data_IF_590864788079
#
_entry.id   IF_590864788079
#
_cell.length_a   1.000
_cell.length_b   1.000
_cell.length_c   1.000
_cell.angle_alpha   90.00
_cell.angle_beta   90.00
_cell.angle_gamma   90.00
#
_symmetry.space_group_name_H-M   'P 1'
#
loop_
_entity.id
_entity.type
_entity.pdbx_description
1 polymer ?
#
# COMPACT_ATOMS: atom_id res chain seq x y z
N UNK A 1 -35.11 -11.08 -41.97
CA UNK A 1 -36.00 -12.20 -41.26
C UNK A 1 -34.54 -13.26 -40.66
N UNK A 2 -34.72 -12.51 -39.40
CA UNK A 2 -34.92 -13.33 -38.39
C UNK A 2 -35.01 -14.69 -38.20
N UNK A 3 -34.17 -15.14 -37.26
CA UNK A 3 -34.20 -15.56 -35.93
C UNK A 3 -34.50 -17.36 -35.64
N UNK A 4 -34.13 -18.00 -35.01
CA UNK A 4 -33.93 -17.71 -33.49
C UNK A 4 -33.16 -18.33 -32.68
N UNK A 5 -32.47 -18.00 -31.96
CA UNK A 5 -32.05 -18.83 -30.27
C UNK A 5 -33.00 -19.04 -29.55
N UNK A 6 -33.05 -20.26 -28.78
CA UNK A 6 -33.99 -20.50 -27.87
C UNK A 6 -33.48 -20.22 -26.53
N UNK A 7 -34.43 -20.40 -26.11
CA UNK A 7 -34.52 -19.29 -24.30
C UNK A 7 -35.34 -20.57 -23.41
N UNK A 8 -34.52 -20.78 -22.43
CA UNK A 8 -34.94 -20.67 -21.44
C UNK A 8 -34.53 -20.62 -19.68
N UNK A 9 -35.68 -19.56 -19.69
CA UNK A 9 -35.37 -18.60 -18.58
C UNK A 9 -35.47 -19.94 -16.85
N UNK A 10 -34.81 -19.73 -16.07
CA UNK A 10 -34.45 -20.39 -14.66
C UNK A 10 -34.07 -19.81 -13.32
N UNK A 11 -35.08 -18.75 -12.92
CA UNK A 11 -34.41 -18.17 -12.11
C UNK A 11 -33.93 -18.51 -10.70
N UNK A 12 -33.16 -18.34 -9.88
CA UNK A 12 -33.01 -17.77 -8.22
C UNK A 12 -32.40 -16.23 -7.63
N UNK A 13 -32.59 -15.64 -7.39
CA UNK A 13 -32.10 -14.45 -6.90
C UNK A 13 -31.54 -14.51 -5.58
N UNK A 14 -30.25 -14.47 -5.12
CA UNK A 14 -29.25 -13.64 -3.96
C UNK A 14 -28.43 -14.18 -4.20
N UNK A 15 -27.44 -13.44 -4.95
CA UNK A 15 -26.06 -12.91 -5.09
C UNK A 15 -25.35 -11.54 -4.84
N UNK A 16 -25.65 -11.26 -4.46
CA UNK A 16 -25.41 -9.61 -3.60
C UNK A 16 -23.99 -9.29 -4.82
N UNK A 17 -24.23 -7.98 -5.23
CA UNK A 17 -23.49 -7.75 -6.28
C UNK A 17 -22.09 -7.29 -5.42
N UNK A 18 -21.34 -7.90 -5.14
CA UNK A 18 -19.80 -7.16 -5.09
C UNK A 18 -19.51 -6.84 -6.29
N UNK A 19 -19.52 -5.49 -6.49
CA UNK A 19 -19.37 -4.54 -7.52
C UNK A 19 -17.76 -4.89 -7.52
N UNK A 20 -17.34 -5.45 -8.86
CA UNK A 20 -15.73 -5.31 -9.66
C UNK A 20 -15.48 -4.19 -9.53
N UNK A 21 -14.85 -3.55 -7.82
CA UNK A 21 -14.30 -2.32 -7.61
C UNK A 21 -12.85 -2.89 -7.85
N UNK A 22 -12.22 -3.35 -9.19
CA UNK A 22 -10.78 -3.23 -9.50
C UNK A 22 -10.49 -2.08 -9.40
N UNK A 23 -11.05 -1.31 -8.47
CA UNK A 23 -9.99 0.38 -8.57
C UNK A 23 -8.86 0.26 -8.90
N UNK A 24 -8.31 0.58 -10.11
CA UNK A 24 -6.54 0.12 -11.04
C UNK A 24 -6.10 1.22 -9.87
N UNK A 25 -5.14 0.51 -8.74
CA UNK A 25 -4.32 1.12 -8.13
C UNK A 25 -3.47 2.48 -9.37
N UNK A 26 -3.23 3.45 -9.55
CA UNK A 26 -2.26 4.09 -10.74
C UNK A 26 -1.01 3.24 -10.18
N UNK A 27 -0.47 2.20 -10.21
CA UNK A 27 0.71 1.94 -10.44
C UNK A 27 1.21 2.55 -11.68
N UNK A 28 1.94 3.78 -11.87
CA UNK A 28 2.87 4.57 -12.58
C UNK A 28 3.67 3.22 -13.50
N UNK A 29 3.56 2.97 -14.29
CA UNK A 29 4.38 2.38 -15.28
C UNK A 29 5.67 3.16 -15.70
N UNK A 30 5.79 4.14 -15.50
CA UNK A 30 6.88 4.85 -15.77
C UNK A 30 7.33 5.02 -14.06
N UNK A 31 8.56 4.56 -13.69
CA UNK A 31 9.61 4.62 -12.48
C UNK A 31 9.40 6.13 -11.87
N UNK A 32 8.53 6.94 -12.49
CA UNK A 32 8.16 8.05 -12.06
C UNK A 32 7.06 8.82 -11.50
N UNK A 33 6.79 7.99 -10.60
CA UNK A 33 5.32 8.16 -9.95
C UNK A 33 4.95 8.72 -8.53
N UNK A 34 4.35 9.87 -8.26
CA UNK A 34 4.18 9.96 -7.18
C UNK A 34 5.12 11.46 -6.36
N UNK A 35 5.13 12.30 -7.03
CA UNK A 35 5.36 13.61 -6.12
C UNK A 35 6.78 13.22 -4.78
N UNK A 36 7.61 13.92 -5.57
CA UNK A 36 8.78 14.69 -4.51
C UNK A 36 9.12 13.87 -3.11
N UNK A 37 9.25 12.78 -3.35
CA UNK A 37 9.76 11.71 -2.42
C UNK A 37 10.85 12.20 -2.03
N UNK A 38 11.83 12.55 -0.74
CA UNK A 38 13.18 12.74 -0.64
C UNK A 38 13.67 11.74 -1.31
N UNK A 39 14.71 12.38 -2.11
CA UNK A 39 15.73 11.29 -2.72
C UNK A 39 15.95 10.07 -2.77
N UNK A 40 15.90 9.20 -3.13
CA UNK A 40 16.40 7.75 -2.86
C UNK A 40 17.19 7.52 -1.52
N UNK A 41 18.09 8.14 -1.75
CA UNK A 41 19.32 8.12 -0.89
C UNK A 41 18.83 8.61 0.77
N UNK A 42 18.00 10.08 1.23
CA UNK A 42 17.49 10.30 1.86
C UNK A 42 16.30 9.22 2.24
N UNK A 43 15.65 8.44 1.79
CA UNK A 43 14.74 7.47 2.19
C UNK A 43 15.58 6.44 3.09
N UNK A 44 16.75 6.09 2.61
CA UNK A 44 17.53 4.95 2.56
C UNK A 44 18.15 5.24 3.49
N UNK A 45 18.60 6.64 4.13
CA UNK A 45 19.46 7.33 5.35
C UNK A 45 18.48 6.95 6.46
N UNK A 46 17.35 7.50 6.28
CA UNK A 46 16.34 7.06 7.11
C UNK A 46 15.81 6.13 7.89
N UNK A 47 15.82 5.28 7.01
CA UNK A 47 15.54 3.58 7.28
C UNK A 47 16.43 3.03 7.89
N UNK A 48 18.16 3.51 7.17
CA UNK A 48 19.30 2.73 8.19
C UNK A 48 19.14 3.31 8.97
N UNK A 49 18.52 4.51 9.77
CA UNK A 49 18.61 5.23 11.12
C UNK A 49 17.84 4.69 11.96
N UNK A 50 16.19 4.16 11.59
CA UNK A 50 15.58 3.52 12.03
C UNK A 50 15.76 2.51 12.62
N UNK A 51 16.28 1.57 11.62
CA UNK A 51 17.42 0.04 11.94
C UNK A 51 18.36 -0.02 12.69
N UNK A 52 18.79 1.03 13.09
CA UNK A 52 20.22 1.14 14.09
C UNK A 52 20.21 0.73 15.06
N UNK A 53 18.55 1.06 15.90
CA UNK A 53 18.06 0.68 17.24
C UNK A 53 16.91 -0.16 16.60
N UNK A 54 16.76 -0.93 15.89
CA UNK A 54 15.43 -1.99 15.66
C UNK A 54 15.60 -2.81 15.06
N UNK A 55 15.62 -4.03 15.22
CA UNK A 55 15.21 -5.33 14.64
C UNK A 55 16.36 -6.42 14.44
N UNK A 56 16.29 -7.44 14.46
CA UNK A 56 17.22 -8.80 14.40
C UNK A 56 18.09 -8.12 12.81
N UNK A 57 19.21 -9.09 12.36
CA UNK A 57 19.46 -9.08 10.77
C UNK A 57 18.56 -9.73 9.86
N UNK A 58 18.06 -10.35 10.60
CA UNK A 58 16.72 -11.39 9.44
C UNK A 58 15.56 -10.11 9.08
N UNK A 59 15.00 -9.49 9.77
CA UNK A 59 14.46 -8.75 9.42
C UNK A 59 14.60 -7.18 8.85
N UNK A 60 15.20 -6.55 9.03
CA UNK A 60 15.82 -5.69 8.46
C UNK A 60 15.46 -5.03 7.56
N UNK A 61 15.71 -6.25 6.56
CA UNK A 61 15.18 -5.66 4.97
C UNK A 61 13.96 -5.75 4.73
N UNK A 62 13.29 -6.14 5.70
CA UNK A 62 11.29 -6.43 5.36
C UNK A 62 11.09 -4.90 6.37
N UNK A 63 11.51 -4.42 7.53
CA UNK A 63 11.13 -3.37 7.65
C UNK A 63 11.89 -2.00 6.88
N UNK A 64 12.76 -2.45 6.39
CA UNK A 64 13.23 -1.18 5.74
C UNK A 64 12.06 -0.90 4.24
N UNK A 65 11.28 -1.81 3.89
CA UNK A 65 10.59 -2.19 2.51
C UNK A 65 9.55 -1.33 3.36
N UNK A 66 9.01 -1.54 4.67
CA UNK A 66 7.89 -1.56 5.17
C UNK A 66 8.16 -0.26 5.73
N UNK A 67 9.35 0.81 6.31
CA UNK A 67 9.74 2.60 6.35
C UNK A 67 9.49 3.46 4.43
N UNK A 68 9.95 2.52 3.58
CA UNK A 68 9.92 2.84 2.39
C UNK A 68 8.44 2.89 2.06
N UNK A 69 7.49 1.93 2.19
CA UNK A 69 6.51 1.73 1.99
C UNK A 69 5.51 2.77 2.51
N UNK A 70 6.08 3.00 3.77
CA UNK A 70 5.22 4.00 4.58
C UNK A 70 5.50 5.51 4.20
N UNK A 71 6.74 5.96 3.57
CA UNK A 71 7.15 7.18 3.15
C UNK A 71 6.57 7.32 1.89
N UNK A 72 6.30 6.38 0.99
CA UNK A 72 5.57 6.24 -0.10
C UNK A 72 3.57 7.02 0.03
N UNK A 73 3.32 5.90 1.14
CA UNK A 73 2.11 6.33 1.30
C UNK A 73 1.34 7.99 1.94
N UNK A 74 2.31 8.23 2.36
CA UNK A 74 2.50 9.78 2.74
C UNK A 74 2.14 10.93 1.31
N UNK A 75 2.77 10.21 0.60
CA UNK A 75 2.48 11.29 -1.20
C UNK A 75 1.19 10.81 -1.84
N UNK A 76 0.83 9.81 -1.64
CA UNK A 76 -0.65 9.50 -2.02
C UNK A 76 -1.61 9.62 -0.83
N UNK A 77 -1.64 10.10 0.50
CA UNK A 77 -2.71 10.19 1.59
C UNK A 77 -2.61 11.53 1.83
N UNK A 78 -2.74 12.72 0.88
CA UNK A 78 -2.43 13.82 0.96
C UNK A 78 -3.74 14.40 2.44
N UNK A 79 -3.87 14.77 3.38
CA UNK A 79 -4.20 15.58 4.22
C UNK A 79 -4.56 14.52 5.42
N UNK A 80 -4.17 13.40 5.14
CA UNK A 80 -5.24 11.91 6.11
C UNK A 80 -4.32 11.42 7.24
N UNK A 81 -4.45 11.34 8.44
CA UNK A 81 -3.58 10.81 9.16
C UNK A 81 -2.95 9.12 9.06
N UNK A 82 -2.01 8.82 9.65
CA UNK A 82 -1.75 7.13 9.44
C UNK A 82 -2.85 6.07 9.96
N UNK A 83 -3.49 6.52 10.97
CA UNK A 83 -4.55 5.91 11.24
C UNK A 83 -5.71 5.71 9.94
N UNK A 84 -6.18 6.78 9.57
CA UNK A 84 -6.95 7.09 8.19
C UNK A 84 -6.72 6.19 7.18
N UNK A 85 -5.30 6.31 6.99
CA UNK A 85 -4.69 4.92 5.64
C UNK A 85 -4.41 4.03 6.33
N UNK A 86 -4.29 3.57 7.43
CA UNK A 86 -3.85 2.58 7.85
C UNK A 86 -4.80 1.17 7.14
N UNK A 87 -5.66 0.92 7.17
CA UNK A 87 -6.76 0.14 6.45
C UNK A 87 -5.88 -0.10 5.00
N UNK A 88 -6.20 0.66 4.51
CA UNK A 88 -5.53 0.96 3.21
C UNK A 88 -4.30 0.16 3.16
N UNK A 89 -3.50 0.56 3.79
CA UNK A 89 -1.80 0.34 3.47
C UNK A 89 -1.71 -1.39 4.05
N UNK A 90 -2.45 -1.65 5.35
CA UNK A 90 -2.25 -3.00 5.75
C UNK A 90 -2.80 -4.10 4.78
N UNK A 91 -4.11 -3.40 4.05
CA UNK A 91 -4.35 -4.34 3.06
C UNK A 91 -3.35 -4.53 1.32
N UNK A 92 -2.86 -3.55 1.08
CA UNK A 92 -1.87 -3.31 0.03
C UNK A 92 -0.42 -3.62 0.41
N UNK A 93 -0.44 -3.77 1.99
CA UNK A 93 0.86 -4.87 2.20
C UNK A 93 0.97 -5.99 2.20
N UNK A 94 -0.60 -6.47 2.79
CA UNK A 94 -1.07 -7.84 2.93
C UNK A 94 -1.24 -8.84 1.76
N UNK A 95 -1.57 -7.79 0.50
CA UNK A 95 -1.83 -8.57 -0.79
C UNK A 95 -0.20 -8.91 -1.81
N UNK A 96 0.52 -8.58 -0.85
CA UNK A 96 2.29 -8.98 -1.09
C UNK A 96 2.57 -10.45 -1.23
N UNK A 97 2.61 -11.05 -1.46
CA UNK A 97 3.17 -12.48 -1.31
C UNK A 97 4.94 -12.29 -0.38
N UNK A 98 5.32 -12.96 -0.07
CA UNK A 98 6.35 -13.01 0.82
C UNK A 98 6.57 -12.00 1.73
N UNK A 99 5.79 -10.90 2.32
CA UNK A 99 6.14 -10.17 3.32
C UNK A 99 6.13 -10.71 4.70
N UNK A 100 5.91 -9.73 5.95
CA UNK A 100 6.44 -10.26 6.86
C UNK A 100 4.57 -9.83 7.39
N UNK A 101 4.49 -10.34 8.39
CA UNK A 101 2.67 -9.79 9.12
C UNK A 101 2.93 -8.59 8.89
N UNK A 102 1.66 -7.95 8.89
CA UNK A 102 1.18 -6.57 8.86
C UNK A 102 2.00 -5.71 10.39
N UNK A 103 1.34 -6.73 12.13
CA UNK A 103 1.65 -6.58 12.63
C UNK A 103 2.99 -6.28 12.90
N UNK A 104 3.84 -7.27 12.39
CA UNK A 104 5.79 -7.03 12.75
C UNK A 104 6.01 -5.62 12.22
N UNK A 105 5.17 -4.97 10.94
CA UNK A 105 6.13 -4.36 10.28
C UNK A 105 5.41 -2.95 10.32
N UNK A 106 3.94 -2.91 11.14
CA UNK A 106 3.47 -1.65 10.89
C UNK A 106 4.12 -0.63 11.99
N UNK A 107 4.53 -0.69 12.70
CA UNK A 107 5.38 0.29 13.26
C UNK A 107 6.32 1.17 12.42
N UNK A 108 7.10 0.25 11.49
CA UNK A 108 8.17 1.12 10.75
C UNK A 108 7.41 1.56 9.58
N UNK A 109 6.30 1.08 9.00
CA UNK A 109 5.43 2.05 8.07
C UNK A 109 4.80 2.91 8.72
N UNK A 110 4.25 3.54 9.92
CA UNK A 110 4.08 4.15 10.36
C UNK A 110 5.17 5.39 10.68
N UNK A 111 6.35 4.53 11.17
CA UNK A 111 7.83 5.51 11.41
C UNK A 111 7.98 6.24 9.67
N UNK A 112 7.47 5.85 8.15
CA UNK A 112 8.09 5.99 7.15
C UNK A 112 7.25 7.65 7.41
N UNK A 113 5.77 7.23 7.02
CA UNK A 113 4.87 7.65 7.17
C UNK A 113 4.90 9.37 7.97
N UNK A 114 4.97 9.13 8.87
CA UNK A 114 4.94 10.71 10.46
C UNK A 114 6.71 11.17 9.49
N UNK A 115 7.57 10.46 9.43
CA UNK A 115 8.95 10.90 8.93
C UNK A 115 8.70 11.55 7.57
N UNK A 116 7.99 11.62 6.22
CA UNK A 116 7.72 12.13 5.17
C UNK A 116 7.06 13.40 5.67
N UNK A 117 5.91 13.56 6.79
CA UNK A 117 5.15 14.54 7.16
C UNK A 117 5.90 15.47 7.29
N UNK A 118 6.50 15.10 8.32
CA UNK A 118 7.51 15.84 9.07
C UNK A 118 8.33 16.65 8.16
N UNK A 119 8.54 16.53 6.64
CA UNK A 119 9.30 16.99 5.74
C UNK A 119 8.39 17.62 4.95
N UNK A 120 7.31 17.88 5.04
CA UNK A 120 6.21 18.65 4.41
C UNK A 120 5.58 19.65 4.98
N UNK A 121 5.58 19.70 6.44
CA UNK A 121 5.02 20.54 7.07
C UNK A 121 5.83 21.85 7.06
#
# INVERSE_FOLDING_TARGET
MNAAIENIVGASPDKLPILQAAQALPVSKDGTGIGSLAADGVVDGWASEYLRTRGGPAEREALAEAFRFGVRADGWSEGKSFIETEPQLRSEWSSQKNRLPWDAVRDAAWAGFDRARDRRG
#
